data_IF_154589753435
#
_entry.id   IF_154589753435
#
_cell.length_a   1.000
_cell.length_b   1.000
_cell.length_c   1.000
_cell.angle_alpha   90.00
_cell.angle_beta   90.00
_cell.angle_gamma   90.00
#
_symmetry.space_group_name_H-M   'P 1'
#
loop_
_entity.id
_entity.type
_entity.pdbx_description
1 polymer ?
#
# COMPACT_ATOMS: atom_id res chain seq x y z
N UNK A 1 -7.99 -57.30 -11.50
CA UNK A 1 -8.10 -55.98 -11.12
C UNK A 1 -7.16 -55.29 -10.28
N UNK A 2 -6.68 -56.01 -8.99
CA UNK A 2 -6.52 -55.02 -8.41
C UNK A 2 -4.84 -54.27 -8.66
N UNK A 3 -4.13 -54.84 -10.36
CA UNK A 3 -3.04 -53.81 -10.62
C UNK A 3 -3.42 -52.63 -11.15
N UNK A 4 -4.63 -52.57 -11.55
CA UNK A 4 -5.22 -51.32 -12.53
C UNK A 4 -5.44 -50.23 -11.41
N UNK A 5 -5.94 -50.76 -9.84
CA UNK A 5 -6.46 -49.45 -9.03
C UNK A 5 -5.06 -49.24 -8.49
N UNK A 6 -4.05 -49.52 -7.98
CA UNK A 6 -2.89 -49.09 -8.06
C UNK A 6 -1.81 -48.08 -8.80
N UNK A 7 -2.36 -48.41 -10.29
CA UNK A 7 -1.92 -47.29 -11.25
C UNK A 7 -3.02 -45.79 -11.55
N UNK A 8 -4.13 -46.10 -11.08
CA UNK A 8 -5.05 -45.35 -10.93
C UNK A 8 -4.47 -44.30 -9.77
N UNK A 9 -4.07 -45.12 -8.77
CA UNK A 9 -3.88 -44.67 -7.21
C UNK A 9 -2.51 -42.92 -7.32
N UNK A 10 -1.82 -43.97 -8.47
CA UNK A 10 -0.31 -43.39 -8.69
C UNK A 10 -0.48 -42.01 -9.57
N UNK A 11 -1.53 -42.00 -10.65
CA UNK A 11 -1.44 -41.19 -11.08
C UNK A 11 -2.63 -39.72 -10.85
N UNK A 12 -3.13 -40.21 -9.46
CA UNK A 12 -3.93 -38.63 -8.70
C UNK A 12 -3.08 -37.49 -8.17
N UNK A 13 -2.00 -37.81 -7.54
CA UNK A 13 -1.40 -36.86 -7.81
C UNK A 13 -1.06 -35.75 -9.09
N UNK A 14 -0.53 -36.08 -9.88
CA UNK A 14 -0.73 -35.59 -11.17
C UNK A 14 -0.89 -34.06 -11.54
N UNK A 15 -3.07 -34.44 -11.03
CA UNK A 15 -4.06 -33.48 -11.37
C UNK A 15 -4.13 -32.37 -10.02
N UNK A 16 -2.92 -32.37 -9.03
CA UNK A 16 -2.50 -30.80 -8.71
C UNK A 16 -2.84 -29.85 -8.94
N UNK A 17 -3.14 -29.64 -9.76
CA UNK A 17 -3.52 -28.12 -10.70
C UNK A 17 -3.01 -26.99 -9.47
N UNK A 18 -1.85 -26.42 -9.10
CA UNK A 18 -1.72 -25.32 -7.96
C UNK A 18 -1.76 -24.23 -8.80
N UNK A 19 -3.18 -23.86 -8.69
CA UNK A 19 -3.63 -22.53 -8.91
C UNK A 19 -2.53 -21.45 -8.15
N UNK A 20 -1.25 -21.18 -9.45
CA UNK A 20 -0.72 -20.09 -9.98
C UNK A 20 -1.24 -18.69 -9.50
N UNK A 21 -2.19 -18.35 -9.01
CA UNK A 21 -2.82 -16.64 -9.15
C UNK A 21 -1.76 -15.73 -8.60
N UNK A 22 -0.78 -16.33 -7.49
CA UNK A 22 0.22 -15.75 -7.07
C UNK A 22 1.71 -15.94 -7.57
N UNK A 23 2.41 -15.14 -7.97
CA UNK A 23 3.61 -15.30 -8.67
C UNK A 23 4.46 -16.60 -7.20
N UNK A 24 5.26 -17.35 -6.92
CA UNK A 24 6.15 -17.78 -6.26
C UNK A 24 7.70 -17.69 -6.74
N UNK A 25 7.68 -16.71 -7.62
CA UNK A 25 8.99 -16.20 -7.43
C UNK A 25 9.59 -14.94 -6.70
N UNK A 26 10.54 -14.90 -5.84
CA UNK A 26 11.32 -13.98 -5.30
C UNK A 26 10.80 -12.74 -5.66
N UNK A 27 10.36 -11.35 -4.55
CA UNK A 27 10.56 -10.47 -5.89
C UNK A 27 11.04 -9.60 -4.45
N UNK A 28 11.32 -8.31 -4.79
CA UNK A 28 11.25 -7.30 -3.63
C UNK A 28 10.34 -6.55 -3.03
N UNK A 29 10.35 -5.97 -2.01
CA UNK A 29 9.20 -5.22 -1.20
C UNK A 29 8.82 -3.65 -2.24
N UNK A 30 7.47 -3.66 -2.34
CA UNK A 30 7.02 -2.51 -3.22
C UNK A 30 6.64 -1.61 -1.98
N UNK A 31 6.49 -0.27 -1.91
CA UNK A 31 6.50 1.24 -1.60
C UNK A 31 5.39 1.24 -1.09
N UNK A 32 4.27 1.44 -0.36
CA UNK A 32 3.05 2.08 -0.20
C UNK A 32 3.86 3.58 0.64
N UNK A 33 3.63 4.84 0.10
CA UNK A 33 3.70 6.20 0.41
C UNK A 33 2.59 6.45 0.83
N UNK A 34 1.90 6.26 2.58
CA UNK A 34 1.09 7.16 3.00
C UNK A 34 1.40 8.55 3.17
N UNK A 35 0.62 9.79 2.16
CA UNK A 35 1.32 10.83 2.86
C UNK A 35 0.08 11.69 3.67
N UNK A 36 0.42 12.12 4.68
CA UNK A 36 -0.61 13.17 5.33
C UNK A 36 -0.44 14.60 5.23
N UNK A 37 -1.83 14.88 4.78
CA UNK A 37 -2.27 16.23 4.14
C UNK A 37 -3.41 16.58 5.04
N UNK A 38 -3.75 18.02 4.00
CA UNK A 38 -4.89 18.45 4.41
C UNK A 38 -4.81 19.83 2.99
N UNK A 39 -6.29 20.10 2.90
CA UNK A 39 -6.93 21.06 1.79
C UNK A 39 -6.22 22.25 2.11
N UNK A 40 -5.40 22.85 2.93
CA UNK A 40 -5.79 24.13 3.63
C UNK A 40 -4.12 23.97 4.21
N UNK A 41 -3.36 22.93 3.74
CA UNK A 41 -1.60 22.89 4.20
C UNK A 41 -0.85 23.64 2.98
N UNK A 42 -0.48 24.62 3.34
CA UNK A 42 0.68 25.35 2.34
C UNK A 42 1.61 24.50 1.88
N UNK A 43 2.56 23.91 2.57
CA UNK A 43 3.45 22.98 1.75
C UNK A 43 3.11 21.75 1.04
N UNK A 44 1.85 21.02 1.35
CA UNK A 44 0.85 19.70 1.16
C UNK A 44 1.44 19.57 -0.74
N UNK A 45 1.00 20.63 -1.27
CA UNK A 45 0.90 20.36 -3.03
C UNK A 45 2.82 20.31 -3.15
N UNK A 46 3.60 20.34 -2.63
CA UNK A 46 5.37 20.09 -3.00
C UNK A 46 5.41 18.74 -2.02
N UNK A 47 4.72 18.10 -1.29
CA UNK A 47 4.69 16.56 -0.70
C UNK A 47 4.01 16.10 -1.92
N UNK A 48 2.94 16.45 -2.84
CA UNK A 48 2.19 15.55 -3.76
C UNK A 48 3.11 15.34 -4.98
N UNK A 49 3.95 16.59 -5.04
CA UNK A 49 4.79 16.68 -6.28
C UNK A 49 6.18 15.60 -5.64
N UNK A 50 6.84 15.77 -4.63
CA UNK A 50 8.23 14.79 -4.55
C UNK A 50 7.23 12.92 -4.29
N UNK A 51 6.25 13.00 -4.09
CA UNK A 51 5.52 11.76 -4.19
C UNK A 51 5.44 10.92 -5.50
N UNK A 52 4.58 12.05 -5.93
CA UNK A 52 4.09 11.69 -7.61
C UNK A 52 5.59 11.43 -8.58
N UNK A 53 6.84 12.38 -8.27
CA UNK A 53 8.33 12.08 -8.63
C UNK A 53 9.03 10.81 -8.72
N UNK A 54 8.30 10.90 -7.18
CA UNK A 54 8.89 8.81 -6.91
C UNK A 54 8.08 7.85 -7.58
N UNK A 55 6.97 8.32 -7.22
CA UNK A 55 6.09 7.25 -8.26
C UNK A 55 6.16 7.07 -9.79
N UNK A 56 6.36 8.10 -10.34
CA UNK A 56 6.83 7.82 -11.87
C UNK A 56 8.43 7.83 -12.32
N UNK A 57 8.88 8.01 -11.28
CA UNK A 57 10.64 6.96 -11.35
C UNK A 57 10.61 5.46 -11.27
N UNK A 58 9.20 5.13 -10.04
CA UNK A 58 9.43 3.80 -9.81
C UNK A 58 7.54 2.98 -10.19
N UNK A 59 7.39 3.17 -11.61
CA UNK A 59 5.71 3.18 -11.07
C UNK A 59 4.73 1.62 -10.57
N UNK A 60 5.77 0.91 -11.32
CA UNK A 60 5.46 -0.52 -10.57
C UNK A 60 5.47 -1.10 -8.93
N UNK A 61 6.71 -0.24 -8.48
CA UNK A 61 6.93 -0.33 -7.05
C UNK A 61 6.44 0.24 -5.85
N UNK A 62 6.45 1.47 -6.38
CA UNK A 62 6.10 2.51 -5.44
C UNK A 62 4.23 2.87 -5.43
N UNK A 63 3.57 3.06 -4.34
CA UNK A 63 1.67 3.46 -4.81
C UNK A 63 1.71 4.42 -3.46
N UNK A 64 0.99 5.50 -3.81
CA UNK A 64 0.47 6.62 -3.23
C UNK A 64 -0.68 6.53 -2.76
N UNK A 65 -0.47 6.87 -1.15
CA UNK A 65 -1.76 7.08 -0.42
C UNK A 65 -1.87 8.40 0.09
N UNK A 66 -3.00 9.44 -0.21
CA UNK A 66 -3.51 10.81 0.51
C UNK A 66 -4.26 10.36 1.64
N UNK A 67 -3.54 10.51 2.85
CA UNK A 67 -4.60 10.72 4.02
C UNK A 67 -4.79 11.81 4.54
N UNK A 68 -5.90 12.27 4.49
CA UNK A 68 -6.26 13.95 4.88
C UNK A 68 -6.69 14.02 6.14
N UNK A 69 -5.77 14.62 7.30
CA UNK A 69 -6.20 14.40 8.86
C UNK A 69 -5.72 15.45 9.31
N UNK A 70 -6.24 15.80 10.32
CA UNK A 70 -6.01 17.29 11.65
C UNK A 70 -6.62 18.73 11.19
N UNK A 71 -5.98 19.51 11.21
CA UNK A 71 -6.68 20.72 11.20
C UNK A 71 -6.93 21.15 9.75
N UNK A 72 -5.61 20.86 9.11
CA UNK A 72 -5.17 20.89 7.46
C UNK A 72 -6.27 20.45 6.97
N UNK A 73 -6.98 19.13 7.33
CA UNK A 73 -8.00 18.48 6.46
C UNK A 73 -9.63 19.22 6.38
N UNK A 74 -9.68 20.08 7.33
CA UNK A 74 -11.37 20.49 7.72
C UNK A 74 -11.48 22.15 6.77
N UNK A 75 -12.28 22.31 6.70
CA UNK A 75 -12.71 23.39 5.58
C UNK A 75 -12.49 24.91 6.79
N UNK A 76 -11.47 25.80 5.35
CA UNK A 76 -11.66 27.32 6.62
C UNK A 76 -13.22 27.72 6.13
N UNK A 77 -13.99 27.67 5.93
CA UNK A 77 -15.73 28.00 5.91
C UNK A 77 -16.54 26.80 5.29
N UNK A 78 -17.63 26.59 4.82
CA UNK A 78 -18.68 25.79 4.50
C UNK A 78 -17.84 25.14 3.40
N UNK A 79 -17.99 23.64 3.32
CA UNK A 79 -17.21 22.74 3.04
C UNK A 79 -17.22 21.71 3.45
N UNK A 80 -16.53 20.64 2.87
CA UNK A 80 -16.19 19.38 2.70
C UNK A 80 -15.08 19.10 3.87
N UNK A 81 -15.50 18.38 4.91
CA UNK A 81 -14.58 18.06 5.76
C UNK A 81 -13.63 16.42 5.43
N UNK A 82 -12.75 16.49 5.17
CA UNK A 82 -11.84 15.56 4.89
C UNK A 82 -11.21 14.79 5.55
N UNK A 83 -11.82 15.20 7.12
CA UNK A 83 -11.15 14.00 8.11
C UNK A 83 -11.82 12.69 8.00
N UNK A 84 -11.15 11.72 8.96
CA UNK A 84 -12.02 10.43 8.65
C UNK A 84 -11.31 9.60 10.03
N UNK A 85 -11.88 9.03 11.14
CA UNK A 85 -11.33 8.25 12.21
C UNK A 85 -10.31 6.99 11.99
N UNK A 86 -10.26 6.85 10.41
CA UNK A 86 -9.19 6.20 10.50
C UNK A 86 -8.35 6.77 10.06
N UNK A 87 -8.10 7.95 9.14
CA UNK A 87 -6.85 9.10 9.02
C UNK A 87 -6.11 9.23 9.98
N UNK A 88 -7.02 9.82 11.47
CA UNK A 88 -7.34 10.55 12.56
C UNK A 88 -6.08 8.81 13.48
N UNK A 89 -6.19 7.96 13.41
CA UNK A 89 -5.99 6.75 13.80
C UNK A 89 -4.86 6.62 12.79
N UNK A 90 -4.74 6.85 11.61
CA UNK A 90 -3.19 6.11 11.47
C UNK A 90 -2.17 7.37 11.66
N UNK A 91 -2.47 8.44 11.31
CA UNK A 91 -1.56 9.59 11.87
C UNK A 91 -1.11 9.08 13.43
N UNK A 92 -2.01 9.12 14.29
CA UNK A 92 -1.57 8.87 15.43
C UNK A 92 -0.89 7.75 15.88
N UNK A 93 -1.01 6.53 15.18
CA UNK A 93 0.02 5.12 15.32
C UNK A 93 1.24 5.80 14.97
N UNK A 94 1.01 6.86 13.84
CA UNK A 94 2.69 7.22 13.18
C UNK A 94 3.41 7.70 13.73
N UNK A 95 2.85 8.52 14.88
CA UNK A 95 3.71 9.77 15.47
C UNK A 95 4.10 11.01 14.98
N UNK A 96 2.78 11.44 13.76
CA UNK A 96 2.56 12.39 12.82
C UNK A 96 2.80 14.09 13.88
N UNK A 97 4.15 14.87 13.57
CA UNK A 97 4.07 15.87 14.18
C UNK A 97 3.93 17.18 13.23
N UNK A 98 3.59 17.04 12.21
CA UNK A 98 3.85 18.19 11.16
C UNK A 98 3.52 17.62 9.59
N UNK A 99 3.12 18.85 8.72
CA UNK A 99 2.76 18.72 7.61
C UNK A 99 3.71 18.90 6.57
N UNK A 100 3.67 18.86 5.46
CA UNK A 100 3.42 17.32 4.87
C UNK A 100 4.71 16.37 5.32
N UNK A 101 4.24 15.58 6.20
CA UNK A 101 4.85 14.02 6.70
C UNK A 101 3.97 12.94 5.82
N UNK A 102 5.11 12.13 5.98
CA UNK A 102 4.61 10.26 5.31
C UNK A 102 5.15 9.35 6.07
N UNK A 103 4.74 8.10 6.06
CA UNK A 103 5.27 6.70 6.73
C UNK A 103 5.72 6.06 4.98
N UNK A 104 6.62 5.25 5.07
CA UNK A 104 7.06 4.34 3.92
C UNK A 104 7.02 3.26 4.64
N UNK A 105 5.91 2.22 4.31
CA UNK A 105 5.87 0.71 4.53
C UNK A 105 5.52 1.13 5.96
N UNK A 106 4.68 1.83 6.87
CA UNK A 106 4.98 2.11 8.35
C UNK A 106 5.97 1.95 8.70
N UNK A 107 7.49 1.53 8.26
CA UNK A 107 8.26 1.43 9.00
C UNK A 107 9.68 2.29 9.60
N UNK A 108 9.52 1.98 10.80
CA UNK A 108 10.31 3.26 11.39
C UNK A 108 12.01 3.10 11.10
N UNK A 109 12.61 3.77 10.34
CA UNK A 109 14.10 4.07 9.83
C UNK A 109 15.26 4.67 10.87
N UNK A 110 14.36 5.45 11.45
CA UNK A 110 14.70 6.02 12.66
C UNK A 110 14.58 6.77 13.51
N UNK A 111 14.48 7.33 14.85
CA UNK A 111 13.76 8.01 15.66
C UNK A 111 12.40 7.76 16.36
N UNK A 112 11.67 6.45 16.01
CA UNK A 112 10.87 6.03 16.76
C UNK A 112 9.67 5.61 16.20
N UNK A 113 9.17 7.17 15.04
CA UNK A 113 8.28 7.50 14.31
C UNK A 113 8.39 6.85 13.03
N UNK A 114 7.33 6.29 12.89
CA UNK A 114 7.28 5.89 11.21
C UNK A 114 6.86 7.20 10.04
N UNK A 115 6.25 7.81 10.83
CA UNK A 115 6.00 9.12 10.31
C UNK A 115 7.16 10.34 10.05
N UNK A 116 7.77 10.55 8.54
CA UNK A 116 9.08 11.21 8.24
C UNK A 116 8.63 12.52 7.43
N UNK A 117 9.40 13.57 7.18
CA UNK A 117 9.68 14.64 6.70
C UNK A 117 9.91 13.70 5.22
N UNK A 118 9.39 14.98 4.08
CA UNK A 118 9.41 14.31 2.79
C UNK A 118 10.57 14.39 1.90
N UNK A 119 11.60 14.84 2.57
CA UNK A 119 12.86 14.75 2.20
C UNK A 119 13.84 13.64 2.26
N UNK A 120 13.27 12.46 3.28
CA UNK A 120 13.42 11.30 3.44
C UNK A 120 12.85 10.08 2.57
N UNK A 121 11.55 10.24 1.86
CA UNK A 121 10.66 9.80 1.29
C UNK A 121 11.77 8.90 0.13
N UNK A 122 12.16 9.53 -0.79
CA UNK A 122 13.38 8.84 -1.79
C UNK A 122 14.08 8.06 -1.15
N UNK A 123 14.87 8.18 -0.15
CA UNK A 123 15.94 7.22 0.31
C UNK A 123 15.31 6.15 1.11
N UNK A 124 14.23 6.35 1.79
CA UNK A 124 13.77 5.36 2.64
C UNK A 124 12.93 4.44 1.42
N UNK A 125 12.22 5.03 0.90
CA UNK A 125 11.55 3.92 -0.53
C UNK A 125 12.77 3.47 -1.10
N UNK A 126 13.69 3.68 -1.48
CA UNK A 126 14.84 2.46 -1.94
C UNK A 126 15.39 1.89 -1.49
N UNK A 127 15.81 2.25 0.28
CA UNK A 127 16.13 0.97 1.28
C UNK A 127 15.20 -0.05 1.11
N UNK A 128 13.30 0.51 0.92
CA UNK A 128 12.45 -0.78 1.10
C UNK A 128 12.70 -1.64 -0.24
N UNK A 129 12.97 -1.08 -1.25
CA UNK A 129 12.72 -1.44 -2.58
C UNK A 129 14.09 -2.60 -2.50
N UNK A 130 15.05 -2.39 -1.72
CA UNK A 130 16.68 -2.90 -2.03
C UNK A 130 16.07 -4.38 -1.05
N UNK A 131 15.43 -4.28 -0.39
CA UNK A 131 14.73 -5.39 0.72
C UNK A 131 13.83 -6.60 -0.22
N UNK A 132 14.29 -8.30 0.26
CA UNK A 132 13.17 -9.16 -0.46
C UNK A 132 12.10 -9.53 0.23
N UNK A 133 11.10 -9.31 -0.73
CA UNK A 133 9.57 -9.52 0.67
C UNK A 133 9.45 -10.97 0.89
N UNK A 134 9.13 -11.51 2.15
CA UNK A 134 9.02 -12.61 2.44
C UNK A 134 7.95 -13.40 1.97
N UNK A 135 7.34 -12.62 1.52
CA UNK A 135 6.05 -13.26 1.02
C UNK A 135 5.25 -12.65 -0.31
N UNK A 136 5.07 -13.18 -1.15
CA UNK A 136 4.28 -12.34 -2.36
C UNK A 136 2.37 -12.78 -2.22
N UNK A 137 1.93 -11.35 -2.45
CA UNK A 137 0.09 -11.84 -2.59
C UNK A 137 -0.35 -11.20 -3.62
N UNK A 138 -1.38 -12.00 -3.60
CA UNK A 138 -2.31 -11.09 -5.08
C UNK A 138 -3.79 -10.84 -4.13
N UNK A 139 -4.16 -9.94 -5.13
CA UNK A 139 -5.88 -10.01 -4.78
C UNK A 139 -6.36 -9.69 -6.00
N UNK A 140 -7.36 -10.75 -6.45
CA UNK A 140 -8.49 -10.60 -7.52
C UNK A 140 -9.78 -10.15 -7.19
N UNK A 141 -10.40 -9.08 -7.60
CA UNK A 141 -11.67 -8.81 -7.73
C UNK A 141 -12.35 -8.65 -8.78
N UNK A 142 -13.48 -9.06 -8.51
CA UNK A 142 -14.84 -8.83 -9.97
C UNK A 142 -15.35 -7.87 -9.62
N UNK A 143 -16.44 -7.07 -10.46
CA UNK A 143 -17.25 -5.78 -10.49
C UNK A 143 -18.21 -6.63 -10.94
N UNK A 144 -19.30 -6.55 -10.52
CA UNK A 144 -20.73 -6.84 -11.17
C UNK A 144 -21.19 -5.47 -11.24
N UNK A 145 -21.71 -5.53 -12.62
CA UNK A 145 -21.95 -4.34 -13.28
C UNK A 145 -23.61 -4.00 -13.68
N UNK A 146 -24.13 -5.03 -13.59
CA UNK A 146 -25.58 -5.44 -13.60
C UNK A 146 -26.21 -4.62 -12.18
N UNK A 147 -25.83 -5.25 -11.34
CA UNK A 147 -25.92 -4.79 -9.81
C UNK A 147 -25.48 -3.41 -9.09
N UNK A 148 -24.45 -2.93 -9.96
CA UNK A 148 -23.46 -1.68 -9.30
C UNK A 148 -22.75 -2.17 -7.85
N UNK A 149 -22.62 -3.77 -7.87
CA UNK A 149 -22.33 -3.79 -6.50
C UNK A 149 -21.28 -4.42 -6.85
N UNK A 150 -20.34 -4.25 -5.75
CA UNK A 150 -18.54 -4.52 -5.78
C UNK A 150 -18.52 -6.08 -4.61
N UNK A 151 -17.86 -7.23 -5.85
CA UNK A 151 -17.91 -8.28 -5.15
C UNK A 151 -16.48 -8.55 -4.69
N UNK A 152 -16.24 -8.41 -3.49
CA UNK A 152 -14.85 -8.98 -2.97
C UNK A 152 -14.24 -10.49 -2.62
N UNK A 153 -13.45 -10.77 -3.28
CA UNK A 153 -13.43 -12.73 -2.89
C UNK A 153 -11.91 -12.52 -2.40
#
# INVERSE_FOLDING_TARGET
>A
MKKNLLIILIALPFFAISQTFVSTTPENKNVILEEFTGITCVYCPDGHRIAQDLHNANPNDVFLINIHTGGYASPQGPGTDFNTSFGAAIAGQSGLSGYPAGTVNRHVFSGGATAMSRSLWASSATQMMSQASPVNVGIQSSIDMSTNTKIEL
#
